data_IF_716052718133
#
_entry.id   IF_716052718133
#
_cell.length_a   1.000
_cell.length_b   1.000
_cell.length_c   1.000
_cell.angle_alpha   90.00
_cell.angle_beta   90.00
_cell.angle_gamma   90.00
#
_symmetry.space_group_name_H-M   'P 1'
#
loop_
_entity.id
_entity.type
_entity.pdbx_description
1 polymer ?
#
# COMPACT_ATOMS: atom_id res chain seq x y z
N UNK A 1 -11.12 34.54 88.38
CA UNK A 1 -11.86 33.75 88.88
C UNK A 1 -12.09 32.64 87.57
N UNK A 2 -11.45 32.01 87.90
CA UNK A 2 -12.21 30.56 87.89
C UNK A 2 -13.03 30.25 87.35
N UNK A 3 -13.26 28.99 86.40
CA UNK A 3 -13.54 27.85 86.30
C UNK A 3 -13.24 26.69 85.83
N UNK A 4 -12.98 25.88 86.24
CA UNK A 4 -12.62 24.43 85.36
C UNK A 4 -13.77 23.79 84.41
N UNK A 5 -13.69 22.81 83.81
CA UNK A 5 -14.18 21.52 83.29
C UNK A 5 -13.73 20.77 81.97
N UNK A 6 -13.25 20.05 82.34
CA UNK A 6 -13.40 18.16 82.20
C UNK A 6 -13.84 18.08 80.53
N UNK A 7 -12.57 17.60 79.62
CA UNK A 7 -12.42 16.27 79.12
C UNK A 7 -14.20 15.26 78.81
N UNK A 8 -13.78 15.27 77.70
CA UNK A 8 -14.20 13.60 77.14
C UNK A 8 -13.36 13.45 75.72
N UNK A 9 -12.69 12.91 75.92
CA UNK A 9 -12.10 12.04 74.84
C UNK A 9 -12.78 11.02 74.04
N UNK A 10 -13.23 11.07 72.44
CA UNK A 10 -13.83 10.29 71.70
C UNK A 10 -12.97 9.49 70.62
N UNK A 11 -12.42 8.75 70.87
CA UNK A 11 -11.34 8.30 69.83
C UNK A 11 -12.69 7.60 69.05
N UNK A 12 -12.50 7.62 67.50
CA UNK A 12 -13.00 7.45 66.49
C UNK A 12 -11.83 6.67 65.56
N UNK A 13 -12.00 5.14 65.61
CA UNK A 13 -10.80 4.72 64.71
C UNK A 13 -11.47 4.67 63.21
N UNK A 14 -11.31 5.26 62.46
CA UNK A 14 -11.69 5.55 60.84
C UNK A 14 -10.61 3.98 60.36
N UNK A 15 -11.04 2.81 60.03
CA UNK A 15 -10.84 2.02 59.20
C UNK A 15 -10.71 3.27 57.60
N UNK A 16 -9.44 3.13 56.95
CA UNK A 16 -9.55 3.15 55.61
C UNK A 16 -9.68 1.79 54.82
N UNK A 17 -10.15 1.47 54.04
CA UNK A 17 -10.83 0.47 53.23
C UNK A 17 -9.58 0.73 52.05
N UNK A 18 -8.58 0.63 52.00
CA UNK A 18 -7.62 0.62 50.88
C UNK A 18 -8.12 -0.53 49.19
N UNK A 19 -8.96 -0.01 48.69
CA UNK A 19 -9.06 -0.21 47.34
C UNK A 19 -8.13 -0.42 46.66
N UNK A 20 -7.78 -1.50 46.59
CA UNK A 20 -6.68 -2.06 45.73
C UNK A 20 -7.47 -2.14 44.50
N UNK A 21 -7.58 -0.69 43.51
CA UNK A 21 -7.58 -0.55 41.99
C UNK A 21 -6.38 -2.11 41.39
N UNK A 22 -7.16 -3.24 41.01
CA UNK A 22 -6.50 -4.16 40.60
C UNK A 22 -6.55 -3.59 38.61
N UNK A 23 -6.05 -2.70 38.17
CA UNK A 23 -5.58 -2.39 36.96
C UNK A 23 -5.28 -3.69 36.47
N UNK A 24 -6.64 -4.71 35.39
CA UNK A 24 -6.07 -5.72 34.83
C UNK A 24 -5.16 -4.93 33.17
N UNK A 25 -3.89 -4.81 33.37
CA UNK A 25 -2.94 -5.11 32.12
C UNK A 25 -3.82 -5.47 31.04
N UNK A 26 -4.40 -5.01 30.37
CA UNK A 26 -5.05 -5.42 29.11
C UNK A 26 -3.70 -6.24 28.03
N UNK A 27 -3.29 -7.35 28.01
CA UNK A 27 -1.94 -7.52 27.14
C UNK A 27 -2.26 -7.56 26.04
N UNK A 28 -1.67 -6.48 25.19
CA UNK A 28 -2.12 -6.09 23.71
C UNK A 28 -2.21 -7.99 23.15
N UNK A 29 -2.71 -8.35 22.64
CA UNK A 29 -3.27 -9.48 22.06
C UNK A 29 -1.80 -9.21 21.00
N UNK A 30 -0.79 -10.35 20.89
CA UNK A 30 0.16 -10.68 19.70
C UNK A 30 -0.30 -9.59 18.48
N UNK A 31 0.32 -9.09 18.02
CA UNK A 31 0.16 -8.41 16.34
C UNK A 31 -0.27 -9.63 15.48
N UNK A 32 -1.10 -10.01 14.89
CA UNK A 32 -1.14 -10.91 13.93
C UNK A 32 -0.60 -10.74 12.47
N UNK A 33 0.02 -11.68 12.27
CA UNK A 33 1.55 -11.20 11.00
C UNK A 33 0.41 -10.94 9.57
N UNK A 34 1.27 -10.26 9.22
CA UNK A 34 0.08 -9.95 8.02
C UNK A 34 0.52 -11.01 6.74
N UNK A 35 -0.56 -11.94 6.29
CA UNK A 35 -0.57 -12.41 5.34
C UNK A 35 -1.12 -11.69 3.89
N UNK A 36 -0.84 -11.79 3.08
CA UNK A 36 -1.51 -11.45 1.66
C UNK A 36 -1.28 -12.81 0.89
N UNK A 37 -2.52 -12.60 0.65
CA UNK A 37 -3.30 -13.80 -0.28
C UNK A 37 -2.81 -13.49 -1.99
N UNK A 38 -2.56 -14.52 -2.26
CA UNK A 38 -2.28 -14.83 -4.09
C UNK A 38 -3.46 -14.50 -4.45
N UNK A 39 -3.61 -14.19 -5.40
CA UNK A 39 -4.70 -14.10 -5.95
C UNK A 39 -4.36 -12.86 -7.85
N UNK A 40 -4.99 -12.92 -8.46
CA UNK A 40 -5.25 -12.66 -9.52
C UNK A 40 -6.61 -11.91 -9.85
N UNK A 41 -6.51 -10.35 -10.04
CA UNK A 41 -7.59 -9.63 -10.08
C UNK A 41 -7.18 -8.50 -11.50
N UNK A 42 -8.52 -8.52 -11.64
CA UNK A 42 -8.81 -7.61 -13.45
C UNK A 42 -9.59 -6.35 -13.07
N UNK A 43 -9.25 -5.16 -14.00
CA UNK A 43 -10.13 -4.48 -13.40
C UNK A 43 -9.97 -3.47 -15.14
N UNK A 44 -11.11 -3.55 -15.09
CA UNK A 44 -11.38 -1.92 -16.26
C UNK A 44 -10.74 -0.71 -15.95
N UNK A 45 -10.28 -0.33 -17.32
CA UNK A 45 -9.84 1.07 -16.68
C UNK A 45 -10.88 2.01 -17.53
N UNK A 46 -11.04 3.22 -17.06
CA UNK A 46 -11.98 4.48 -17.72
C UNK A 46 -11.24 5.80 -17.09
N UNK A 47 -11.14 6.51 -18.13
CA UNK A 47 -11.22 7.94 -17.08
C UNK A 47 -12.53 8.65 -16.36
N UNK A 48 -11.56 8.92 -15.83
CA UNK A 48 -12.29 9.58 -14.27
C UNK A 48 -12.58 11.36 -14.11
N UNK A 49 -11.36 11.57 -14.64
CA UNK A 49 -11.62 13.15 -14.50
C UNK A 49 -10.60 13.68 -15.51
N UNK A 50 -10.85 14.64 -16.51
CA UNK A 50 -9.73 15.92 -17.25
C UNK A 50 -10.40 16.79 -17.15
N UNK A 51 -8.67 17.55 -16.81
CA UNK A 51 -8.99 18.90 -16.23
C UNK A 51 -9.11 19.77 -17.66
N UNK A 52 -9.20 21.29 -17.93
CA UNK A 52 -8.87 22.36 -18.77
C UNK A 52 -7.68 22.12 -19.16
N UNK A 53 -7.15 21.49 -20.59
CA UNK A 53 -6.13 21.60 -20.72
C UNK A 53 -4.85 20.36 -20.67
N UNK A 54 -5.71 19.38 -20.00
CA UNK A 54 -4.81 18.12 -20.10
C UNK A 54 -4.66 17.54 -21.02
N UNK A 55 -4.79 17.83 -22.27
CA UNK A 55 -4.81 17.25 -23.50
C UNK A 55 -5.60 15.85 -23.78
N UNK A 56 -5.86 15.26 -22.65
CA UNK A 56 -6.95 13.88 -22.51
C UNK A 56 -8.44 13.77 -22.70
N UNK A 57 -9.32 13.51 -23.80
CA UNK A 57 -10.68 13.69 -23.87
C UNK A 57 -10.90 11.91 -23.26
N UNK A 58 -10.55 11.27 -23.84
CA UNK A 58 -11.00 9.67 -23.32
C UNK A 58 -10.16 8.76 -23.16
N UNK A 59 -10.12 8.03 -22.32
CA UNK A 59 -8.62 6.82 -21.50
C UNK A 59 -9.88 5.55 -21.05
N UNK A 60 -9.67 4.42 -21.84
CA UNK A 60 -9.88 3.18 -21.70
C UNK A 60 -8.64 2.28 -21.60
N UNK A 61 -9.36 1.35 -20.59
CA UNK A 61 -8.14 -0.01 -20.78
C UNK A 61 -8.71 -0.75 -19.88
N UNK A 62 -7.36 -2.27 -19.36
CA UNK A 62 -7.35 -3.03 -18.32
C UNK A 62 -6.33 -3.23 -17.78
N UNK A 63 -6.15 -3.45 -16.80
CA UNK A 63 -4.85 -4.07 -15.35
C UNK A 63 -5.48 -5.00 -15.29
N UNK A 64 -4.43 -6.34 -15.32
CA UNK A 64 -3.93 -7.44 -14.52
C UNK A 64 -2.86 -7.36 -13.70
N UNK A 65 -3.35 -8.02 -12.29
CA UNK A 65 -2.85 -7.81 -11.92
C UNK A 65 -2.39 -9.37 -10.88
N UNK A 66 -1.62 -10.09 -10.43
CA UNK A 66 -1.43 -10.99 -10.25
C UNK A 66 -0.27 -11.41 -9.24
N UNK A 67 -0.65 -12.04 -8.08
CA UNK A 67 0.18 -11.73 -6.68
C UNK A 67 0.47 -13.59 -6.27
N UNK A 68 1.40 -13.63 -6.59
CA UNK A 68 1.93 -15.38 -5.84
C UNK A 68 3.47 -15.32 -4.74
N UNK A 69 3.33 -16.93 -4.42
CA UNK A 69 4.24 -17.07 -3.72
C UNK A 69 3.64 -17.04 -2.20
N UNK A 70 4.13 -17.22 -0.89
CA UNK A 70 4.39 -17.06 0.53
C UNK A 70 5.17 -16.25 1.47
N UNK A 71 4.55 -15.92 2.62
CA UNK A 71 5.79 -15.39 3.37
C UNK A 71 7.01 -16.28 4.13
N UNK A 72 7.07 -17.77 3.09
CA UNK A 72 8.40 -18.21 3.44
C UNK A 72 9.43 -18.39 2.09
N UNK A 73 8.52 -18.27 0.94
CA UNK A 73 9.57 -18.43 -0.22
C UNK A 73 9.76 -16.72 -0.86
N UNK A 74 8.75 -15.75 -0.47
CA UNK A 74 8.60 -14.26 -0.97
C UNK A 74 7.69 -14.96 -1.96
N UNK A 75 6.89 -13.28 -2.35
CA UNK A 75 5.98 -12.93 -3.31
C UNK A 75 6.64 -12.60 -4.64
N UNK A 76 5.84 -12.85 -5.46
CA UNK A 76 6.05 -12.85 -7.00
C UNK A 76 5.02 -11.57 -7.38
N UNK A 77 5.11 -10.09 -7.75
CA UNK A 77 4.27 -9.57 -8.28
C UNK A 77 4.49 -9.67 -9.85
N UNK A 78 3.00 -9.75 -10.71
CA UNK A 78 2.76 -9.35 -12.15
C UNK A 78 1.70 -8.48 -12.61
N UNK A 79 1.88 -7.29 -13.19
CA UNK A 79 1.58 -6.32 -13.55
C UNK A 79 1.28 -6.30 -14.99
N UNK A 80 0.26 -6.25 -15.80
CA UNK A 80 -0.05 -5.87 -17.20
C UNK A 80 -0.96 -4.81 -17.07
N UNK A 81 -0.41 -3.33 -17.60
CA UNK A 81 -1.84 -2.48 -17.40
C UNK A 81 -1.65 -1.70 -18.90
N UNK A 82 -2.90 -1.81 -19.78
CA UNK A 82 -2.82 -1.68 -20.77
C UNK A 82 -3.76 -0.43 -20.97
N UNK A 83 -3.50 0.80 -21.56
CA UNK A 83 -4.26 1.86 -21.79
C UNK A 83 -4.45 2.65 -23.03
N UNK A 84 -5.28 2.78 -23.27
CA UNK A 84 -6.04 3.42 -24.56
C UNK A 84 -5.98 4.93 -24.43
N UNK A 85 -5.96 6.17 -24.74
CA UNK A 85 -6.16 7.18 -24.67
C UNK A 85 -6.41 8.48 -26.18
N UNK A 86 -7.59 9.07 -25.44
CA UNK A 86 -7.88 10.33 -27.10
C UNK A 86 -7.19 11.45 -26.50
N UNK A 87 -6.59 12.28 -27.73
CA UNK A 87 -5.94 13.24 -27.40
C UNK A 87 -7.28 14.33 -27.75
N UNK A 88 -6.74 15.94 -27.14
CA UNK A 88 -7.92 16.61 -27.98
C UNK A 88 -7.76 17.30 -29.11
N UNK A 89 -6.53 16.95 -29.61
CA UNK A 89 -6.35 16.66 -31.46
C UNK A 89 -6.95 15.82 -32.44
N UNK A 90 -7.63 14.58 -31.87
CA UNK A 90 -8.23 13.53 -32.07
C UNK A 90 -6.72 11.98 -32.21
N UNK A 91 -5.90 12.42 -31.59
CA UNK A 91 -4.61 11.18 -31.91
C UNK A 91 -4.88 10.19 -31.21
N UNK A 92 -4.72 8.93 -31.18
CA UNK A 92 -4.52 8.06 -29.95
C UNK A 92 -3.45 7.37 -29.93
N UNK A 93 -2.84 6.95 -28.23
CA UNK A 93 -2.45 6.23 -28.03
C UNK A 93 -2.31 4.96 -27.59
N UNK A 94 -1.72 4.15 -27.12
CA UNK A 94 -1.61 2.74 -27.01
C UNK A 94 -0.34 3.00 -26.02
N UNK A 95 -0.39 2.64 -24.67
CA UNK A 95 0.29 2.56 -23.65
C UNK A 95 0.16 1.10 -22.84
N UNK A 96 1.06 -0.36 -22.94
CA UNK A 96 1.35 -1.66 -22.58
C UNK A 96 2.21 -1.34 -21.42
N UNK A 97 1.76 -0.99 -20.03
CA UNK A 97 3.41 -1.21 -19.40
C UNK A 97 3.57 -2.80 -18.73
N UNK A 98 4.25 -3.27 -18.52
CA UNK A 98 4.06 -4.69 -18.06
C UNK A 98 5.48 -4.72 -16.64
N UNK A 99 4.54 -5.45 -15.52
CA UNK A 99 6.14 -4.88 -14.56
C UNK A 99 5.72 -6.92 -14.22
N UNK A 100 6.86 -7.33 -13.73
CA UNK A 100 6.91 -8.06 -12.50
C UNK A 100 8.47 -8.19 -11.70
N UNK A 101 7.93 -8.29 -10.46
CA UNK A 101 9.20 -8.44 -9.35
C UNK A 101 8.51 -9.42 -8.73
N UNK A 102 9.73 -10.11 -7.66
CA UNK A 102 10.16 -10.64 -7.04
C UNK A 102 10.68 -10.05 -5.83
N UNK A 103 9.88 -10.24 -4.47
CA UNK A 103 10.47 -9.82 -3.56
C UNK A 103 10.85 -11.16 -2.54
N UNK A 104 11.80 -10.75 -1.83
CA UNK A 104 12.13 -12.07 -0.69
C UNK A 104 11.68 -11.80 0.55
N UNK A 105 11.43 -12.97 1.43
CA UNK A 105 10.25 -12.75 2.42
C UNK A 105 11.29 -11.49 3.75
N UNK A 106 10.70 -10.64 4.20
CA UNK A 106 11.37 -9.53 5.39
C UNK A 106 11.77 -8.64 4.60
N UNK A 107 12.27 -8.72 3.15
CA UNK A 107 12.18 -7.46 2.09
C UNK A 107 13.45 -6.91 2.25
N UNK A 108 14.34 -8.43 1.81
CA UNK A 108 16.27 -8.74 2.09
C UNK A 108 16.41 -8.23 0.50
N UNK A 109 15.71 -8.60 -0.48
CA UNK A 109 15.73 -8.88 -1.92
C UNK A 109 14.67 -8.68 -2.99
N UNK A 110 14.88 -7.47 -3.53
CA UNK A 110 13.80 -7.69 -4.96
C UNK A 110 14.27 -7.40 -6.44
N UNK A 111 13.87 -8.71 -7.14
CA UNK A 111 14.25 -8.62 -8.50
C UNK A 111 13.25 -8.13 -9.37
N UNK A 112 13.68 -7.24 -10.44
CA UNK A 112 12.22 -6.41 -10.73
C UNK A 112 12.71 -6.01 -12.22
N UNK A 113 11.83 -6.37 -13.10
CA UNK A 113 11.36 -6.34 -14.36
C UNK A 113 10.08 -5.41 -14.87
N UNK A 114 10.87 -4.28 -15.71
CA UNK A 114 9.85 -3.32 -16.30
C UNK A 114 9.77 -3.09 -18.31
N UNK A 115 9.12 -3.17 -18.55
CA UNK A 115 8.76 -2.77 -19.86
C UNK A 115 7.50 -1.80 -20.25
N UNK A 116 7.84 -1.27 -20.93
CA UNK A 116 6.78 -0.15 -21.61
C UNK A 116 7.01 0.04 -23.04
N UNK A 117 5.65 0.01 -23.41
CA UNK A 117 5.60 0.11 -25.09
C UNK A 117 4.17 0.87 -25.19
N UNK A 118 4.62 2.09 -26.14
CA UNK A 118 3.93 2.87 -26.58
C UNK A 118 3.50 2.88 -28.34
N UNK A 119 2.51 2.68 -28.37
CA UNK A 119 1.93 2.43 -30.11
C UNK A 119 2.95 0.94 -30.80
N UNK A 120 3.15 -0.29 -30.11
CA UNK A 120 3.77 -1.26 -30.28
C UNK A 120 5.23 -0.97 -30.21
N UNK A 121 5.86 0.31 -30.26
CA UNK A 121 7.28 -0.02 -29.85
C UNK A 121 7.92 0.55 -28.51
N UNK A 122 8.84 0.06 -28.19
CA UNK A 122 9.13 -0.31 -26.59
C UNK A 122 9.67 1.24 -26.65
N UNK A 123 9.30 1.43 -25.87
CA UNK A 123 9.61 3.05 -24.99
C UNK A 123 10.46 3.01 -23.83
N UNK A 124 10.37 1.84 -22.85
CA UNK A 124 11.28 1.69 -21.86
C UNK A 124 11.54 0.16 -21.45
N UNK A 125 12.54 -0.07 -20.92
CA UNK A 125 13.03 -1.37 -20.46
C UNK A 125 13.52 -1.08 -19.39
N UNK A 126 13.30 -1.90 -18.04
CA UNK A 126 14.12 -1.77 -17.02
C UNK A 126 14.38 -3.18 -15.98
N UNK A 127 15.69 -3.73 -15.83
CA UNK A 127 15.84 -4.82 -15.42
C UNK A 127 17.36 -4.79 -14.51
N UNK A 128 16.84 -5.33 -13.03
CA UNK A 128 17.74 -4.94 -11.85
C UNK A 128 17.28 -5.93 -11.03
N UNK A 129 18.62 -5.71 -9.66
CA UNK A 129 18.11 -6.57 -9.00
C UNK A 129 18.51 -5.37 -7.38
N UNK A 130 17.61 -5.25 -5.95
CA UNK A 130 18.11 -4.80 -5.31
C UNK A 130 18.06 -5.47 -3.69
N UNK A 131 19.07 -5.11 -3.34
CA UNK A 131 19.32 -5.69 -1.89
C UNK A 131 19.72 -4.67 -0.70
N UNK A 132 19.44 -5.04 0.63
CA UNK A 132 19.57 -4.44 1.68
C UNK A 132 21.31 -4.42 1.29
N UNK A 133 21.65 -3.02 2.04
CA UNK A 133 23.12 -2.90 2.32
C UNK A 133 23.20 -1.77 3.66
N UNK A 134 23.28 -2.53 4.63
CA UNK A 134 23.29 -1.97 5.63
C UNK A 134 22.12 -0.99 6.39
N UNK A 135 22.11 0.14 6.19
CA UNK A 135 20.53 0.72 6.60
C UNK A 135 20.08 1.33 5.72
N UNK A 136 20.70 0.97 4.14
CA UNK A 136 19.67 1.11 3.08
C UNK A 136 19.51 0.37 1.74
N UNK A 137 19.73 0.51 0.56
CA UNK A 137 19.77 -0.78 -0.56
C UNK A 137 21.01 -0.20 -1.47
N UNK A 138 21.39 -1.40 -2.24
CA UNK A 138 22.35 -1.39 -3.30
C UNK A 138 21.22 -1.95 -4.62
N UNK A 139 21.62 -1.29 -5.07
CA UNK A 139 20.78 -1.23 -6.32
C UNK A 139 21.88 -1.98 -7.75
N UNK A 140 21.33 -3.13 -8.21
CA UNK A 140 22.28 -3.27 -10.00
C UNK A 140 21.38 -3.53 -10.58
N UNK A 141 21.55 -2.19 -11.70
CA UNK A 141 20.31 -2.07 -12.98
C UNK A 141 21.19 -3.16 -14.28
N UNK A 142 20.79 -4.05 -14.58
CA UNK A 142 21.49 -4.55 -16.15
C UNK A 142 20.86 -4.10 -17.53
N UNK A 143 19.32 -3.41 -17.48
CA UNK A 143 19.03 -2.72 -18.27
C UNK A 143 18.40 -1.27 -17.92
N UNK A 144 18.36 -0.21 -19.06
CA UNK A 144 18.82 -0.40 -20.18
C UNK A 144 20.39 0.22 -20.61
N UNK A 145 21.13 0.30 -19.26
CA UNK A 145 22.67 -0.30 -19.24
C UNK A 145 22.63 -0.44 -17.46
N UNK A 146 24.00 -0.96 -17.79
CA UNK A 146 24.36 -1.67 -16.25
C UNK A 146 25.25 -0.24 -15.83
N UNK A 147 24.44 -0.49 -14.32
CA UNK A 147 24.61 0.52 -13.55
C UNK A 147 24.24 -0.11 -12.15
N UNK A 148 25.22 0.71 -11.58
CA UNK A 148 24.86 0.28 -9.57
C UNK A 148 24.35 1.65 -8.97
N UNK A 149 23.57 1.48 -8.05
CA UNK A 149 23.36 2.80 -7.18
C UNK A 149 23.59 2.17 -5.98
N UNK A 150 23.60 3.26 -4.75
CA UNK A 150 23.51 3.07 -3.61
C UNK A 150 22.77 4.38 -2.98
N UNK A 151 21.12 3.63 -2.71
CA UNK A 151 20.69 4.89 -1.45
C UNK A 151 20.63 4.49 0.00
N UNK A 152 20.92 5.01 0.49
CA UNK A 152 20.70 5.56 2.25
C UNK A 152 19.56 5.89 2.58
N UNK A 153 19.50 5.52 3.85
CA UNK A 153 18.29 5.42 4.54
C UNK A 153 17.26 4.00 4.45
N UNK A 154 16.15 4.29 5.19
CA UNK A 154 15.17 3.16 5.39
C UNK A 154 14.27 2.88 3.71
N UNK A 155 14.65 1.85 3.00
CA UNK A 155 13.51 2.19 1.49
C UNK A 155 13.12 0.71 1.69
N UNK A 156 11.66 0.97 1.51
CA UNK A 156 10.75 -0.27 1.58
C UNK A 156 10.84 -0.91 -0.15
N UNK A 157 10.51 -2.19 -0.31
CA UNK A 157 10.22 -2.74 -1.27
C UNK A 157 8.53 -2.85 -1.41
N UNK A 158 8.07 -3.02 -2.26
CA UNK A 158 6.62 -3.38 -2.79
C UNK A 158 5.92 -3.89 -2.06
N UNK A 159 5.89 -5.21 -1.35
CA UNK A 159 5.15 -6.00 -0.51
C UNK A 159 5.75 -5.77 0.59
N UNK A 160 6.83 -5.52 1.12
CA UNK A 160 6.94 -4.85 2.16
C UNK A 160 6.48 -3.40 2.57
N UNK A 161 6.18 -2.79 1.86
CA UNK A 161 5.54 -1.58 1.80
C UNK A 161 4.15 -2.35 1.94
N UNK A 162 3.35 -2.91 0.96
CA UNK A 162 2.20 -3.30 1.62
C UNK A 162 1.58 -3.87 2.81
N UNK A 163 2.85 -5.02 3.21
CA UNK A 163 2.80 -5.56 4.68
C UNK A 163 2.50 -4.40 5.76
N UNK A 164 3.15 -3.21 5.87
CA UNK A 164 3.73 -1.82 6.47
C UNK A 164 2.28 -1.36 6.47
N UNK A 165 1.86 -1.25 5.67
CA UNK A 165 0.98 -0.54 5.50
C UNK A 165 -0.72 -0.71 6.11
N UNK A 166 -0.32 -1.81 5.91
CA UNK A 166 -1.32 -2.95 6.62
C UNK A 166 -1.30 -3.07 8.03
N UNK A 167 -0.28 -2.90 8.59
CA UNK A 167 0.09 -2.99 9.90
C UNK A 167 -0.11 -1.44 10.34
N UNK A 168 -0.03 -0.97 9.71
CA UNK A 168 -0.24 0.78 10.24
C UNK A 168 -1.83 0.84 10.35
N UNK A 169 -2.71 0.03 9.22
CA UNK A 169 -4.24 0.26 9.12
C UNK A 169 -4.52 -0.59 10.67
N UNK A 170 -4.39 -1.64 11.14
CA UNK A 170 -4.42 -2.47 11.85
C UNK A 170 -4.21 -1.81 13.50
N UNK A 171 -2.80 -0.82 13.47
CA UNK A 171 -2.76 0.15 14.37
C UNK A 171 -3.51 1.27 14.57
N UNK A 172 -4.65 1.54 13.67
CA UNK A 172 -4.95 2.59 13.73
C UNK A 172 -4.79 4.11 13.46
N UNK A 173 -3.45 3.97 12.65
CA UNK A 173 -2.68 5.46 12.65
C UNK A 173 -3.44 5.56 11.06
N UNK A 174 -3.39 6.87 11.17
CA UNK A 174 -3.88 8.15 9.94
C UNK A 174 -3.21 7.83 8.72
N UNK A 175 -1.82 7.46 9.68
CA UNK A 175 -0.80 8.52 8.24
C UNK A 175 0.06 7.42 8.26
N UNK A 176 0.41 6.90 6.91
CA UNK A 176 2.25 6.59 7.21
C UNK A 176 3.07 7.02 5.43
N UNK A 177 4.28 7.29 6.46
CA UNK A 177 5.13 7.28 5.47
C UNK A 177 6.29 6.50 5.31
N UNK A 178 6.57 6.67 3.80
CA UNK A 178 7.92 5.25 3.19
C UNK A 178 8.27 6.14 2.59
N UNK A 179 9.45 5.53 2.15
CA UNK A 179 10.53 5.63 0.82
C UNK A 179 10.17 4.38 0.13
N UNK A 180 10.07 4.37 -1.13
CA UNK A 180 9.47 3.12 -1.91
C UNK A 180 10.52 3.19 -3.10
N UNK A 181 10.79 1.92 -3.00
CA UNK A 181 11.86 1.36 -4.56
C UNK A 181 11.10 0.18 -5.09
N UNK A 182 10.44 0.62 -6.41
CA UNK A 182 9.87 -0.53 -6.98
C UNK A 182 10.68 -1.11 -8.34
N UNK A 183 11.12 -0.46 -8.58
CA UNK A 183 12.25 -0.81 -10.26
C UNK A 183 11.57 0.19 -10.88
N UNK A 184 10.83 1.16 -11.19
CA UNK A 184 10.27 1.77 -12.22
C UNK A 184 11.36 2.76 -12.54
N UNK A 185 10.67 3.76 -13.28
CA UNK A 185 11.86 4.76 -13.86
C UNK A 185 13.22 4.35 -13.93
N UNK A 186 13.20 3.18 -14.99
CA UNK A 186 14.50 2.92 -15.07
C UNK A 186 15.85 2.14 -14.20
N UNK A 187 14.54 2.23 -13.09
CA UNK A 187 15.27 1.10 -12.05
C UNK A 187 16.00 2.00 -10.83
N UNK A 188 15.83 3.19 -11.25
CA UNK A 188 16.87 4.48 -10.52
C UNK A 188 16.32 5.35 -9.57
N UNK A 189 15.04 5.44 -9.62
CA UNK A 189 13.85 6.33 -8.72
C UNK A 189 13.29 5.54 -7.28
N UNK A 190 13.82 5.99 -6.29
CA UNK A 190 12.92 6.31 -5.12
C UNK A 190 12.05 6.51 -5.04
N UNK A 191 10.62 6.25 -4.89
CA UNK A 191 9.33 7.48 -4.05
C UNK A 191 9.59 8.04 -2.66
N UNK A 192 9.20 9.10 -2.54
CA UNK A 192 8.69 9.20 -1.04
C UNK A 192 7.23 9.08 -1.03
N UNK A 193 7.13 8.22 -0.19
CA UNK A 193 5.38 8.21 -0.22
C UNK A 193 4.40 8.43 1.01
N UNK A 194 3.66 9.12 1.00
CA UNK A 194 2.54 9.73 2.19
C UNK A 194 1.21 8.95 1.99
N UNK A 195 0.98 8.07 3.23
CA UNK A 195 -0.11 7.10 2.78
C UNK A 195 -1.62 7.70 4.02
N UNK A 196 -2.70 8.50 3.25
CA UNK A 196 -3.49 8.77 4.52
C UNK A 196 -4.51 7.43 4.44
N UNK A 197 -4.68 6.93 5.88
CA UNK A 197 -5.41 5.52 6.20
C UNK A 197 -6.50 5.81 6.86
N UNK A 198 -8.04 5.72 6.14
CA UNK A 198 -9.08 6.25 5.96
C UNK A 198 -9.72 5.19 7.41
N UNK A 199 -10.92 5.10 8.09
CA UNK A 199 -11.51 4.53 9.35
C UNK A 199 -11.65 3.14 8.79
N UNK A 200 -11.45 2.26 9.44
CA UNK A 200 -11.55 0.95 9.48
C UNK A 200 -13.04 0.57 9.12
N UNK A 201 -13.49 -0.36 7.76
CA UNK A 201 -14.74 -0.92 7.50
C UNK A 201 -14.56 -2.23 8.00
N UNK A 202 -15.57 -2.15 8.70
CA UNK A 202 -15.80 -3.99 9.27
C UNK A 202 -16.42 -4.57 8.06
N UNK A 203 -16.24 -5.93 8.12
CA UNK A 203 -16.35 -7.13 7.52
C UNK A 203 -18.24 -6.78 7.13
N UNK A 204 -18.12 -7.11 5.66
CA UNK A 204 -19.62 -6.93 5.17
C UNK A 204 -20.20 -5.25 5.39
N UNK A 205 -19.70 -4.18 5.35
CA UNK A 205 -19.98 -2.40 6.30
C UNK A 205 -19.81 -2.33 4.23
N UNK A 206 -19.40 -2.64 3.23
CA UNK A 206 -19.47 -2.43 2.11
C UNK A 206 -19.59 -3.87 1.12
N UNK A 207 -20.61 -4.16 0.49
CA UNK A 207 -20.31 -5.40 -0.43
C UNK A 207 -19.30 -4.84 -1.50
N UNK A 208 -18.23 -5.55 -1.13
CA UNK A 208 -16.75 -5.26 -2.45
C UNK A 208 -17.31 -6.28 -3.67
N UNK A 209 -17.82 -7.03 -3.13
CA UNK A 209 -18.57 -8.45 -4.22
C UNK A 209 -19.30 -8.10 -4.99
N UNK A 210 -20.44 -6.32 -5.23
CA UNK A 210 -21.55 -6.25 -6.25
C UNK A 210 -21.20 -6.81 -7.64
N UNK A 211 -21.68 -8.52 -7.79
CA UNK A 211 -21.19 -8.68 -9.04
C UNK A 211 -19.92 -9.11 -9.72
N UNK A 212 -19.40 -8.69 -8.98
CA UNK A 212 -17.53 -9.82 -9.11
C UNK A 212 -17.27 -11.54 -8.60
N UNK A 213 -17.47 -12.17 -9.83
CA UNK A 213 -16.71 -13.33 -9.46
C UNK A 213 -15.51 -13.65 -8.63
N UNK A 214 -15.98 -14.50 -7.44
CA UNK A 214 -14.80 -14.67 -6.45
C UNK A 214 -14.55 -13.58 -5.82
N UNK A 215 -14.95 -12.46 -5.77
CA UNK A 215 -14.78 -11.24 -4.85
C UNK A 215 -15.55 -11.40 -3.18
N UNK A 216 -16.30 -12.22 -3.12
CA UNK A 216 -17.54 -12.57 -2.23
C UNK A 216 -16.54 -12.98 -0.82
N UNK A 217 -15.51 -13.32 -1.10
CA UNK A 217 -14.31 -13.95 0.03
C UNK A 217 -14.01 -12.58 0.93
N UNK A 218 -14.35 -11.32 0.19
CA UNK A 218 -13.58 -9.98 0.59
C UNK A 218 -14.95 -9.76 1.54
N UNK A 219 -15.88 -9.61 1.44
CA UNK A 219 -16.87 -9.22 2.33
C UNK A 219 -16.92 -9.90 3.68
N UNK A 220 -16.23 -11.15 4.34
CA UNK A 220 -15.80 -11.37 5.33
C UNK A 220 -14.44 -10.71 6.09
N UNK A 221 -13.82 -10.05 5.08
CA UNK A 221 -12.87 -9.07 5.63
C UNK A 221 -12.80 -7.38 6.32
N UNK A 222 -11.99 -7.55 7.26
CA UNK A 222 -11.73 -5.83 7.67
C UNK A 222 -10.81 -5.39 5.98
N UNK A 223 -11.26 -3.86 6.11
CA UNK A 223 -10.82 -3.33 4.82
C UNK A 223 -10.67 -1.49 5.40
N UNK A 224 -9.52 -0.83 4.76
CA UNK A 224 -9.57 0.37 4.72
C UNK A 224 -9.59 1.35 3.06
N UNK A 225 -9.85 2.50 3.62
CA UNK A 225 -9.75 3.64 2.05
C UNK A 225 -8.29 4.04 2.41
N UNK A 226 -7.19 4.27 1.50
CA UNK A 226 -6.15 4.19 1.30
C UNK A 226 -5.58 5.39 0.01
N UNK A 227 -5.17 6.26 0.91
CA UNK A 227 -4.59 7.37 -0.30
C UNK A 227 -3.34 7.64 -0.24
N UNK A 228 -2.38 6.86 -1.11
CA UNK A 228 -1.29 7.64 -1.39
C UNK A 228 -0.42 8.31 -2.61
N UNK A 229 0.16 9.33 -1.83
CA UNK A 229 0.29 10.20 -2.44
C UNK A 229 1.90 10.06 -2.85
N UNK A 230 2.59 10.29 -3.93
CA UNK A 230 4.07 9.90 -4.45
C UNK A 230 4.95 11.09 -4.70
N UNK A 231 5.61 10.96 -3.97
CA UNK A 231 6.67 12.81 -4.53
C UNK A 231 7.88 12.35 -4.88
N UNK A 232 8.53 13.27 -6.01
CA UNK A 232 10.09 13.02 -6.12
C UNK A 232 11.00 13.15 -5.45
N UNK A 233 12.11 12.32 -4.92
CA UNK A 233 13.09 12.25 -4.01
C UNK A 233 13.71 14.00 -3.38
N UNK A 234 13.89 14.38 -2.18
CA UNK A 234 13.94 15.36 -1.64
C UNK A 234 12.80 16.89 -1.95
N UNK A 235 11.61 16.06 -2.70
CA UNK A 235 10.29 17.28 -2.77
C UNK A 235 9.67 17.54 -1.14
N UNK A 236 10.42 16.82 0.26
CA UNK A 236 9.35 16.54 0.91
C UNK A 236 9.03 18.22 2.01
N UNK A 237 9.13 18.99 1.09
CA UNK A 237 8.57 20.48 1.44
C UNK A 237 7.21 20.38 1.77
N UNK A 238 6.54 22.13 2.28
CA UNK A 238 5.27 21.46 2.67
C UNK A 238 4.49 21.68 1.04
N UNK A 239 5.18 22.63 0.56
CA UNK A 239 4.26 22.55 -0.96
C UNK A 239 4.67 21.93 -2.00
N UNK A 240 4.99 20.49 -1.62
CA UNK A 240 5.33 19.55 -2.48
C UNK A 240 4.08 19.29 -3.17
N UNK A 241 4.04 18.91 -4.88
CA UNK A 241 2.60 18.45 -5.30
C UNK A 241 3.52 17.05 -6.01
N UNK A 242 2.37 16.27 -5.07
CA UNK A 242 2.65 14.72 -6.02
C UNK A 242 2.68 14.91 -7.57
N UNK A 243 3.83 13.35 -7.94
CA UNK A 243 3.62 13.33 -8.88
C UNK A 243 2.25 12.26 -9.64
N UNK A 244 1.91 11.59 -8.63
CA UNK A 244 0.76 11.24 -9.01
C UNK A 244 0.31 10.59 -7.44
N UNK A 245 -1.37 10.59 -7.34
CA UNK A 245 -1.93 9.90 -6.24
C UNK A 245 -2.74 8.13 -6.52
N UNK A 246 -2.52 7.42 -5.80
CA UNK A 246 -3.04 5.73 -5.71
C UNK A 246 -4.41 6.30 -4.87
N UNK A 247 -5.38 6.13 -4.99
CA UNK A 247 -6.42 5.52 -3.96
C UNK A 247 -7.10 4.30 -4.27
N UNK A 248 -7.81 3.70 -3.16
CA UNK A 248 -8.16 2.22 -3.25
C UNK A 248 -8.59 2.12 -2.05
N UNK A 249 -9.75 1.07 -1.71
CA UNK A 249 -9.98 -0.06 -0.69
C UNK A 249 -9.02 -1.05 -0.23
N UNK A 250 -8.38 -1.28 0.65
CA UNK A 250 -7.32 -2.10 0.77
C UNK A 250 -7.87 -3.14 1.48
N UNK A 251 -8.01 -4.52 1.44
CA UNK A 251 -7.73 -5.26 2.25
C UNK A 251 -7.52 -6.35 3.03
N UNK A 252 -7.54 -6.65 4.55
CA UNK A 252 -6.53 -6.76 5.20
C UNK A 252 -5.64 -7.89 4.60
N UNK A 253 -6.00 -8.77 3.70
CA UNK A 253 -4.96 -9.74 2.79
C UNK A 253 -4.81 -9.08 1.99
N UNK A 254 -4.51 -7.74 1.45
CA UNK A 254 -3.53 -7.19 0.51
C UNK A 254 -4.52 -7.52 -0.79
N UNK A 255 -5.75 -7.38 -0.92
CA UNK A 255 -6.37 -6.91 -2.39
C UNK A 255 -6.94 -5.93 -1.93
N UNK A 256 -6.88 -5.41 -3.55
CA UNK A 256 -7.76 -3.89 -3.47
C UNK A 256 -8.67 -3.87 -4.56
N UNK A 257 -9.57 -2.91 -3.95
CA UNK A 257 -11.01 -2.81 -4.94
C UNK A 257 -10.86 -1.27 -5.15
N UNK A 258 -11.47 -0.71 -6.17
CA UNK A 258 -11.87 0.60 -6.39
C UNK A 258 -10.63 1.69 -6.43
N UNK A 259 -10.13 1.22 -7.37
CA UNK A 259 -8.65 2.33 -8.03
C UNK A 259 -9.14 3.43 -8.26
N UNK A 260 -8.12 4.07 -8.04
CA UNK A 260 -8.04 5.14 -8.61
C UNK A 260 -6.57 5.80 -8.69
N UNK A 261 -6.06 6.57 -10.02
CA UNK A 261 -4.85 6.91 -10.54
C UNK A 261 -5.10 8.28 -10.55
N UNK A 262 -4.50 9.64 -9.70
CA UNK A 262 -4.90 11.06 -10.33
C UNK A 262 -3.47 10.97 -10.51
N UNK A 263 -3.06 11.85 -11.92
CA UNK A 263 -1.76 12.39 -12.27
C UNK A 263 -2.06 14.19 -12.60
N UNK A 264 -2.92 14.78 -11.49
CA UNK A 264 -2.86 16.38 -11.66
C UNK A 264 -3.84 16.54 -12.34
N UNK A 265 -3.30 16.32 -13.60
CA UNK A 265 -4.29 17.17 -15.09
C UNK A 265 -5.61 16.50 -15.15
N UNK A 266 -5.27 14.61 -15.29
CA UNK A 266 -6.32 14.07 -15.15
C UNK A 266 -6.29 12.54 -14.33
N UNK A 267 -7.53 12.31 -14.03
CA UNK A 267 -7.52 10.99 -13.09
C UNK A 267 -8.33 9.95 -14.04
N UNK A 268 -7.38 8.39 -13.66
CA UNK A 268 -8.49 7.55 -14.45
C UNK A 268 -9.11 6.68 -13.08
N UNK A 269 -10.27 5.60 -13.13
CA UNK A 269 -10.64 4.91 -12.22
C UNK A 269 -10.92 3.28 -12.77
N UNK A 270 -10.43 2.51 -11.85
CA UNK A 270 -9.94 1.25 -12.18
C UNK A 270 -11.20 -0.14 -11.29
N UNK A 271 -12.11 -0.59 -12.05
CA UNK A 271 -13.06 -1.15 -11.41
C UNK A 271 -13.27 -2.70 -11.05
N UNK A 272 -12.68 -3.33 -10.58
CA UNK A 272 -12.67 -4.76 -10.72
C UNK A 272 -13.89 -5.47 -11.25
N UNK A 273 -13.70 -6.31 -12.59
CA UNK A 273 -14.11 -7.22 -13.54
C UNK A 273 -13.95 -8.67 -12.73
N UNK A 274 -12.48 -8.77 -12.14
CA UNK A 274 -12.49 -10.40 -11.94
C UNK A 274 -11.93 -10.52 -10.68
N UNK A 275 -11.55 -11.56 -9.57
CA UNK A 275 -10.81 -11.69 -8.71
C UNK A 275 -10.87 -13.16 -8.71
N UNK A 276 -9.71 -13.89 -8.46
CA UNK A 276 -9.19 -15.24 -8.42
C UNK A 276 -8.77 -15.53 -7.29
N UNK A 277 -9.05 -16.52 -6.27
CA UNK A 277 -7.36 -16.20 -5.32
C UNK A 277 -6.99 -17.65 -5.60
N UNK A 278 -5.67 -17.63 -5.41
CA UNK A 278 -4.74 -18.50 -5.99
C UNK A 278 -4.31 -18.84 -4.80
N UNK A 279 -3.57 -20.97 -4.97
CA UNK A 279 -2.65 -21.62 -3.60
C UNK A 279 -1.89 -20.73 -3.19
N UNK A 280 -1.59 -20.58 -1.98
CA UNK A 280 0.10 -19.79 -1.65
C UNK A 280 0.80 -21.58 -1.98
N UNK A 281 2.20 -20.89 -1.97
CA UNK A 281 3.15 -22.26 -2.38
C UNK A 281 2.98 -22.63 -0.74
N UNK A 282 3.37 -23.96 -0.62
CA UNK A 282 3.86 -24.79 0.40
C UNK A 282 4.90 -24.31 1.00
N UNK A 283 4.56 -24.09 2.28
CA UNK A 283 6.36 -23.74 3.09
C UNK A 283 7.18 -24.83 3.25
N UNK A 284 8.38 -24.85 2.96
CA UNK A 284 8.93 -26.24 3.30
C UNK A 284 9.09 -26.25 5.14
N UNK A 285 9.04 -27.45 5.54
CA UNK A 285 8.72 -28.02 6.82
C UNK A 285 9.58 -27.92 7.62
#
# INVERSE_FOLDING_TARGET
MEVKSLSTLLALTALAATAAAQGAAQGAAPAQTVHLAPHRAVYDIALDRSAPGSGVTEMTGRMVYELTGSACEGYTQNMRFVTRSTTTDGAMKLNDLRTSSWEETGGKRLRFTTTQYENDRLAEAAQGDAGRDGKGIRIAIDKPASKALKIEGEVFFPIQHSIALIEAARAGKPLFRADLFDGSEKGEKVYETSAVIGRKLAPGAAKASSGVKGAERLDALPSWPIAISYFEPGSSNRDAVPTYELGYRFFDNGVTTGLRIDYGEFAIRGEMTALEFLEPTKCPH
#
